data_IF_216098159383
#
_entry.id   IF_216098159383
#
_cell.length_a   1.000
_cell.length_b   1.000
_cell.length_c   1.000
_cell.angle_alpha   90.00
_cell.angle_beta   90.00
_cell.angle_gamma   90.00
#
_symmetry.space_group_name_H-M   'P 1'
#
loop_
_entity.id
_entity.type
_entity.pdbx_description
1 polymer ?
#
# COMPACT_ATOMS: atom_id res chain seq x y z
N UNK A 1 -98.54 -70.11 11.04
CA UNK A 1 -98.66 -70.32 10.22
C UNK A 1 -98.01 -68.73 9.65
N UNK A 2 -97.59 -68.36 8.31
CA UNK A 2 -97.13 -67.35 7.45
C UNK A 2 -97.92 -65.50 8.08
N UNK A 3 -97.81 -64.33 8.07
CA UNK A 3 -96.92 -63.97 7.01
C UNK A 3 -95.87 -62.32 6.86
N UNK A 4 -95.90 -61.76 6.47
CA UNK A 4 -94.81 -61.13 5.35
C UNK A 4 -94.08 -59.79 5.56
N UNK A 5 -93.05 -59.56 4.54
CA UNK A 5 -92.96 -58.04 4.12
C UNK A 5 -92.12 -56.76 4.71
N UNK A 6 -90.91 -56.17 4.81
CA UNK A 6 -90.90 -55.44 3.72
C UNK A 6 -89.20 -54.72 4.17
N UNK A 7 -88.47 -54.25 3.40
CA UNK A 7 -87.17 -53.34 3.64
C UNK A 7 -87.62 -51.87 3.92
N UNK A 8 -86.94 -51.00 4.82
CA UNK A 8 -86.35 -50.26 4.26
C UNK A 8 -84.77 -49.21 4.35
N UNK A 9 -84.25 -48.89 3.29
CA UNK A 9 -82.94 -48.70 3.22
C UNK A 9 -82.72 -47.31 4.40
N UNK A 10 -82.09 -47.13 5.10
CA UNK A 10 -81.26 -45.66 6.04
C UNK A 10 -80.15 -45.54 5.55
N UNK A 11 -80.21 -44.44 4.27
CA UNK A 11 -79.06 -43.68 4.22
C UNK A 11 -78.74 -42.68 5.10
N UNK A 12 -77.66 -42.02 5.12
CA UNK A 12 -76.84 -40.90 5.98
C UNK A 12 -76.51 -41.01 7.22
N UNK A 13 -75.36 -40.47 7.81
CA UNK A 13 -74.33 -39.65 7.67
C UNK A 13 -72.86 -39.64 7.91
N UNK A 14 -72.05 -39.38 6.30
CA UNK A 14 -70.42 -39.30 7.61
C UNK A 14 -70.85 -37.68 7.95
N UNK A 15 -70.10 -37.16 8.93
CA UNK A 15 -69.88 -36.23 9.62
C UNK A 15 -68.74 -35.69 9.03
N UNK A 16 -68.59 -35.02 7.63
CA UNK A 16 -67.72 -34.10 7.24
C UNK A 16 -68.40 -32.68 8.01
N UNK A 17 -67.54 -32.52 9.61
CA UNK A 17 -67.36 -31.35 9.96
C UNK A 17 -66.75 -30.71 9.03
N UNK A 18 -67.48 -29.96 8.27
CA UNK A 18 -67.25 -28.76 7.38
C UNK A 18 -66.52 -27.67 8.87
N UNK A 19 -65.43 -27.04 8.30
CA UNK A 19 -64.76 -26.15 9.18
C UNK A 19 -65.87 -24.49 8.59
N UNK A 20 -66.13 -23.56 9.72
CA UNK A 20 -67.11 -22.74 9.91
C UNK A 20 -66.78 -22.13 8.81
N UNK A 21 -67.91 -21.40 8.41
CA UNK A 21 -67.51 -20.45 7.64
C UNK A 21 -66.72 -18.54 7.42
N UNK A 22 -66.09 -18.62 7.49
CA UNK A 22 -65.24 -17.06 7.76
C UNK A 22 -66.28 -16.23 6.96
N UNK A 23 -66.94 -15.45 7.67
CA UNK A 23 -67.61 -14.54 7.25
C UNK A 23 -66.94 -13.75 6.08
N UNK A 24 -67.43 -13.59 5.10
CA UNK A 24 -66.97 -13.19 3.96
C UNK A 24 -66.54 -11.20 4.15
N UNK A 25 -67.09 -10.56 5.08
CA UNK A 25 -66.19 -9.64 5.43
C UNK A 25 -64.75 -9.71 6.30
N UNK A 26 -64.41 -10.97 6.86
CA UNK A 26 -63.10 -11.02 7.70
C UNK A 26 -62.39 -11.61 6.68
N UNK A 27 -62.59 -11.83 5.65
CA UNK A 27 -62.02 -12.97 4.43
C UNK A 27 -61.12 -11.21 3.36
N UNK A 28 -62.20 -10.36 3.40
CA UNK A 28 -62.21 -8.98 2.19
C UNK A 28 -61.44 -7.96 3.44
N UNK A 29 -61.43 -7.75 5.11
CA UNK A 29 -60.62 -7.00 5.78
C UNK A 29 -58.80 -7.81 5.52
N UNK A 30 -58.72 -9.27 5.71
CA UNK A 30 -57.89 -9.76 5.58
C UNK A 30 -57.06 -9.61 4.19
N UNK A 31 -58.00 -9.76 3.34
CA UNK A 31 -57.29 -9.22 1.75
C UNK A 31 -56.87 -7.92 1.38
N UNK A 32 -57.43 -7.10 2.04
CA UNK A 32 -57.22 -5.71 2.12
C UNK A 32 -55.57 -5.52 2.60
N UNK A 33 -55.87 -5.84 4.16
CA UNK A 33 -54.45 -5.58 4.74
C UNK A 33 -53.52 -6.20 4.21
N UNK A 34 -53.58 -7.33 3.73
CA UNK A 34 -52.52 -8.23 2.94
C UNK A 34 -51.93 -7.13 1.81
N UNK A 35 -52.85 -6.97 1.05
CA UNK A 35 -52.33 -5.90 -0.17
C UNK A 35 -51.67 -4.51 0.38
N UNK A 36 -52.67 -4.22 1.41
CA UNK A 36 -51.79 -2.97 1.96
C UNK A 36 -50.14 -3.19 2.53
N UNK A 37 -50.15 -4.50 3.21
CA UNK A 37 -48.56 -4.85 3.75
C UNK A 37 -47.56 -4.49 2.41
N UNK A 38 -48.46 -5.81 1.54
CA UNK A 38 -47.37 -5.79 0.04
C UNK A 38 -47.30 -4.52 -0.55
N UNK A 39 -48.03 -3.33 -0.49
CA UNK A 39 -47.83 -2.26 -1.02
C UNK A 39 -46.86 -1.49 0.10
N UNK A 40 -46.95 -1.45 0.92
CA UNK A 40 -45.73 -0.70 1.93
C UNK A 40 -44.69 -1.30 2.36
N UNK A 41 -44.56 -2.90 2.55
CA UNK A 41 -42.76 -3.75 2.12
C UNK A 41 -42.41 -3.03 0.67
N UNK A 42 -43.06 -3.21 -0.38
CA UNK A 42 -42.74 -3.07 -1.62
C UNK A 42 -42.17 -1.04 -1.28
N UNK A 43 -42.73 -0.29 -1.02
CA UNK A 43 -42.74 0.98 -0.66
C UNK A 43 -41.43 1.50 -0.14
N UNK A 44 -41.56 0.00 0.89
CA UNK A 44 -40.06 0.00 1.65
C UNK A 44 -38.70 -0.17 1.27
N UNK A 45 -39.36 -1.08 0.44
CA UNK A 45 -38.10 -1.86 -0.57
C UNK A 45 -37.61 -0.37 -1.22
N UNK A 46 -38.32 0.00 -2.20
CA UNK A 46 -38.10 1.15 -3.03
C UNK A 46 -37.20 2.03 -2.67
N UNK A 47 -37.57 2.70 -1.43
CA UNK A 47 -37.23 3.71 -0.43
C UNK A 47 -35.75 3.17 0.31
N UNK A 48 -35.26 1.86 0.56
CA UNK A 48 -34.46 1.95 1.27
C UNK A 48 -33.14 1.36 0.30
N UNK A 49 -33.76 1.24 -1.09
CA UNK A 49 -32.89 1.37 -2.19
C UNK A 49 -32.31 2.29 -3.09
N UNK A 50 -33.44 3.87 -2.92
CA UNK A 50 -33.42 5.19 -3.01
C UNK A 50 -32.30 5.76 -1.58
N UNK A 51 -32.04 4.94 -0.80
CA UNK A 51 -31.32 5.51 0.00
C UNK A 51 -30.00 4.87 0.12
N UNK A 52 -30.07 3.86 -0.55
CA UNK A 52 -28.28 3.25 -0.70
C UNK A 52 -27.87 3.35 -1.96
N UNK A 53 -28.07 3.44 -2.99
CA UNK A 53 -27.95 3.92 -4.17
C UNK A 53 -26.30 4.63 -4.34
N UNK A 54 -27.06 6.33 -3.95
CA UNK A 54 -25.35 7.02 -3.60
C UNK A 54 -24.42 6.45 -2.65
N UNK A 55 -24.43 5.39 -1.88
CA UNK A 55 -23.45 5.12 -1.25
C UNK A 55 -22.58 3.90 -1.55
N UNK A 56 -23.46 3.06 -2.48
CA UNK A 56 -23.20 1.97 -2.93
C UNK A 56 -22.36 2.29 -4.39
N UNK A 57 -22.51 3.67 -4.99
CA UNK A 57 -22.49 3.68 -6.54
C UNK A 57 -20.46 3.71 -6.28
N UNK A 58 -19.69 3.74 -5.31
CA UNK A 58 -18.21 3.15 -5.31
C UNK A 58 -18.04 2.56 -4.52
N UNK A 59 -16.81 1.77 -4.66
CA UNK A 59 -16.38 0.84 -3.45
C UNK A 59 -15.84 1.48 -2.40
N UNK A 60 -15.81 2.66 -2.13
CA UNK A 60 -15.27 3.06 -0.82
C UNK A 60 -17.12 3.38 0.21
N UNK A 61 -18.20 3.22 -0.58
CA UNK A 61 -19.37 3.16 0.35
C UNK A 61 -19.64 4.37 0.56
N UNK A 62 -18.92 5.50 0.11
CA UNK A 62 -19.17 6.71 0.89
C UNK A 62 -20.03 7.58 -0.64
N UNK A 63 -21.42 8.09 -0.17
CA UNK A 63 -21.50 8.84 -0.99
C UNK A 63 -21.47 10.19 -1.97
N UNK A 64 -21.54 10.40 -3.07
CA UNK A 64 -20.74 11.44 -4.01
C UNK A 64 -19.18 10.95 -4.49
N UNK A 65 -18.49 10.06 -3.81
CA UNK A 65 -17.14 10.44 -3.95
C UNK A 65 -17.10 9.83 -5.25
N UNK A 66 -15.92 11.09 -6.38
CA UNK A 66 -15.69 10.73 -7.02
C UNK A 66 -14.14 11.42 -7.80
N UNK A 67 -13.62 10.85 -9.06
CA UNK A 67 -12.19 10.81 -8.88
C UNK A 67 -11.94 12.22 -9.42
N UNK A 68 -12.71 13.20 -10.05
CA UNK A 68 -12.32 14.85 -9.83
C UNK A 68 -12.76 15.74 -9.11
N UNK A 69 -13.30 15.21 -7.85
CA UNK A 69 -13.61 16.04 -6.44
C UNK A 69 -13.10 15.53 -5.54
N UNK A 70 -14.08 14.11 -4.46
CA UNK A 70 -13.38 14.02 -3.76
C UNK A 70 -12.12 13.87 -3.62
N UNK A 71 -11.97 12.27 -4.34
CA UNK A 71 -10.25 11.59 -4.37
C UNK A 71 -9.35 13.31 -4.76
N UNK A 72 -9.59 14.21 -5.95
CA UNK A 72 -8.54 14.90 -5.84
C UNK A 72 -8.35 16.17 -4.62
N UNK A 73 -9.87 16.23 -3.66
CA UNK A 73 -9.48 17.17 -3.02
C UNK A 73 -8.70 16.39 -1.77
N UNK A 74 -8.92 15.01 -1.62
CA UNK A 74 -8.11 14.15 -0.42
C UNK A 74 -7.12 13.98 -0.77
N UNK A 75 -6.31 13.79 -1.97
CA UNK A 75 -5.01 14.03 -2.66
C UNK A 75 -4.51 15.40 -2.43
N UNK A 76 -4.90 16.09 -2.66
CA UNK A 76 -4.37 17.92 -1.99
C UNK A 76 -4.22 17.97 -0.48
N UNK A 77 -5.31 17.54 -0.26
CA UNK A 77 -4.89 17.96 1.38
C UNK A 77 -3.87 17.15 2.20
N UNK A 78 -3.55 15.83 1.60
CA UNK A 78 -2.62 14.74 2.27
C UNK A 78 -1.61 15.45 1.75
N UNK A 79 -1.10 15.28 0.38
CA UNK A 79 -0.13 16.01 -0.01
C UNK A 79 0.67 17.38 0.60
N UNK A 80 -0.73 18.11 0.52
CA UNK A 80 0.02 19.43 1.37
C UNK A 80 0.74 19.13 2.66
N UNK A 81 0.00 18.29 3.47
CA UNK A 81 -0.23 17.81 4.87
C UNK A 81 1.25 17.19 5.22
N UNK A 82 1.92 15.97 4.40
CA UNK A 82 3.18 15.04 4.39
C UNK A 82 3.97 16.06 4.00
N UNK A 83 3.77 17.14 3.28
CA UNK A 83 5.07 17.95 3.11
C UNK A 83 5.49 18.52 4.58
N UNK A 84 4.80 19.28 5.54
CA UNK A 84 4.47 19.90 6.45
C UNK A 84 4.52 18.97 7.70
N UNK A 85 4.19 17.79 8.12
CA UNK A 85 3.42 17.15 9.37
C UNK A 85 3.27 15.98 8.87
N UNK A 86 4.43 14.74 8.95
CA UNK A 86 3.93 13.78 8.66
C UNK A 86 3.07 12.04 9.51
N UNK A 87 2.74 12.82 10.32
CA UNK A 87 2.42 12.08 11.69
C UNK A 87 1.36 12.47 12.57
N UNK A 88 0.55 12.96 12.15
CA UNK A 88 -0.47 14.05 13.10
C UNK A 88 -1.82 13.41 12.55
N UNK A 89 -2.93 13.41 12.90
CA UNK A 89 -4.37 13.36 12.91
C UNK A 89 -5.04 14.67 11.90
N UNK A 90 -5.79 14.28 11.09
CA UNK A 90 -5.59 15.16 10.20
C UNK A 90 -7.73 15.26 10.48
N UNK A 91 -8.34 16.11 11.14
CA UNK A 91 -9.77 16.75 10.85
C UNK A 91 -9.75 17.23 9.76
N UNK A 92 -10.52 16.20 8.73
CA UNK A 92 -10.96 16.88 7.35
C UNK A 92 -12.26 17.80 7.37
N UNK A 93 -12.84 18.00 8.42
CA UNK A 93 -13.53 18.99 8.43
C UNK A 93 -13.42 20.48 8.91
N UNK A 94 -11.84 20.84 9.28
CA UNK A 94 -11.40 21.60 9.75
C UNK A 94 -10.18 22.12 8.82
N UNK A 95 -10.02 21.49 7.95
CA UNK A 95 -9.15 21.63 6.66
C UNK A 95 -9.94 22.14 5.16
N UNK A 96 -9.77 23.48 4.68
CA UNK A 96 -10.14 24.13 3.58
C UNK A 96 -9.09 23.86 2.60
N UNK A 97 -9.38 23.80 1.11
CA UNK A 97 -8.29 24.00 -0.05
C UNK A 97 -8.88 25.00 -1.19
N UNK A 98 -8.28 26.23 -1.56
CA UNK A 98 -8.43 27.43 -2.05
C UNK A 98 -8.66 26.35 -4.14
N UNK A 99 -9.52 25.50 -4.25
CA UNK A 99 -9.48 24.70 -5.58
C UNK A 99 -10.95 24.58 -5.35
N UNK A 100 -11.18 24.10 -6.49
CA UNK A 100 -12.54 24.00 -7.08
C UNK A 100 -12.79 22.79 -7.24
N UNK A 101 -13.72 21.60 -6.94
CA UNK A 101 -13.26 20.45 -6.49
C UNK A 101 -14.97 19.79 -7.22
N UNK A 102 -15.88 21.09 -7.77
CA UNK A 102 -16.97 20.70 -8.58
C UNK A 102 -16.56 20.65 -10.32
N UNK A 103 -15.23 20.65 -10.52
CA UNK A 103 -14.84 20.80 -12.30
C UNK A 103 -15.53 19.24 -12.91
N UNK A 104 -15.91 19.30 -14.09
CA UNK A 104 -15.94 17.99 -14.70
C UNK A 104 -14.39 17.24 -14.40
N UNK A 105 -13.63 17.95 -14.74
CA UNK A 105 -12.03 17.49 -14.69
C UNK A 105 -11.21 18.43 -13.56
N UNK A 106 -10.15 17.61 -12.69
CA UNK A 106 -9.10 18.36 -11.71
C UNK A 106 -8.35 17.27 -11.49
N UNK A 107 -7.03 17.96 -10.88
CA UNK A 107 -5.90 17.25 -10.65
C UNK A 107 -5.15 17.05 -9.42
N UNK A 108 -4.53 16.31 -8.69
CA UNK A 108 -3.89 16.47 -7.66
C UNK A 108 -2.13 17.30 -7.80
N UNK A 109 -2.91 18.57 -6.60
CA UNK A 109 -1.23 18.88 -6.68
C UNK A 109 -0.07 18.74 -5.92
N UNK A 110 0.83 18.10 -6.57
CA UNK A 110 1.97 17.57 -6.26
C UNK A 110 3.56 18.38 -6.31
N UNK A 111 3.82 18.50 -5.54
CA UNK A 111 5.00 19.37 -5.02
C UNK A 111 6.15 18.69 -5.88
N UNK A 112 6.99 18.96 -7.60
CA UNK A 112 7.57 18.11 -7.95
C UNK A 112 9.33 17.86 -6.96
N UNK A 113 9.03 18.52 -5.99
CA UNK A 113 10.35 18.58 -5.20
C UNK A 113 10.41 17.60 -3.84
N UNK A 114 9.24 17.29 -3.46
CA UNK A 114 9.27 16.63 -2.26
C UNK A 114 9.46 14.87 -2.78
N UNK A 115 9.25 14.03 -3.35
CA UNK A 115 10.37 12.98 -3.62
C UNK A 115 11.52 13.50 -3.47
N UNK A 116 12.16 14.54 -3.82
CA UNK A 116 13.25 14.80 -4.22
C UNK A 116 13.69 15.10 -2.30
N UNK A 117 13.10 15.93 -1.84
CA UNK A 117 13.37 16.50 -0.36
C UNK A 117 13.47 14.54 0.63
N UNK A 118 12.30 14.19 0.12
CA UNK A 118 12.58 13.02 1.22
C UNK A 118 13.86 11.90 0.61
N UNK A 119 14.35 11.99 -0.50
CA UNK A 119 15.26 11.32 -1.03
C UNK A 119 16.88 11.70 -0.49
N UNK A 120 16.57 13.06 0.03
CA UNK A 120 18.11 13.43 -0.17
C UNK A 120 17.98 14.10 1.54
N UNK A 121 17.12 13.51 2.47
CA UNK A 121 17.12 13.71 3.55
C UNK A 121 18.19 12.72 4.35
N UNK A 122 18.65 12.72 5.66
CA UNK A 122 18.87 11.74 6.32
C UNK A 122 17.75 10.63 6.81
N UNK A 123 18.06 9.89 6.12
CA UNK A 123 17.63 8.22 6.97
C UNK A 123 18.75 7.55 8.01
N UNK A 124 18.04 6.86 8.90
CA UNK A 124 18.50 6.14 10.05
C UNK A 124 18.71 5.14 9.06
N UNK A 125 19.89 4.30 9.59
CA UNK A 125 20.84 2.99 8.88
C UNK A 125 19.43 2.01 8.72
N UNK A 126 18.46 1.82 10.08
CA UNK A 126 17.69 0.46 9.52
C UNK A 126 16.39 0.84 8.72
N UNK A 127 16.12 1.95 8.23
CA UNK A 127 15.13 2.44 7.38
C UNK A 127 15.59 2.02 6.20
N UNK A 128 17.40 2.87 5.80
CA UNK A 128 17.96 2.69 4.56
C UNK A 128 17.85 0.96 4.15
N UNK A 129 18.79 0.48 5.06
CA UNK A 129 18.52 -1.03 4.62
C UNK A 129 17.46 -1.95 4.23
N UNK A 130 16.48 -1.83 5.43
CA UNK A 130 15.04 -1.94 4.89
C UNK A 130 14.34 -1.51 3.20
N UNK A 131 14.64 -0.26 3.22
CA UNK A 131 14.58 0.17 1.96
C UNK A 131 15.24 -0.43 0.81
N UNK A 132 16.11 -0.96 0.79
CA UNK A 132 17.92 -1.70 -0.14
C UNK A 132 16.95 -3.03 -0.40
N UNK A 133 16.74 -3.73 0.99
CA UNK A 133 16.31 -5.41 1.15
C UNK A 133 14.96 -5.53 0.32
N UNK A 134 14.31 -4.53 -0.19
CA UNK A 134 13.10 -4.65 -0.67
C UNK A 134 13.09 -3.68 -2.31
N UNK A 135 14.22 -4.10 -2.67
CA UNK A 135 14.53 -3.31 -4.03
C UNK A 135 15.33 -4.30 -4.92
N UNK A 136 15.32 -4.24 -5.73
CA UNK A 136 16.43 -5.36 -6.47
C UNK A 136 17.74 -4.57 -6.73
N UNK A 137 19.21 -4.95 -7.15
CA UNK A 137 20.13 -4.37 -7.21
C UNK A 137 20.00 -4.29 -8.31
N UNK A 138 19.63 -4.04 -9.78
CA UNK A 138 19.23 -2.92 -10.77
C UNK A 138 18.98 -1.92 -10.38
N UNK A 139 17.78 -1.43 -9.23
CA UNK A 139 17.45 -0.44 -9.04
C UNK A 139 18.23 -0.02 -7.87
N UNK A 140 18.97 -0.76 -6.90
CA UNK A 140 19.82 0.31 -5.52
C UNK A 140 20.98 0.66 -6.80
N UNK A 141 21.95 -0.58 -7.42
CA UNK A 141 23.01 0.18 -8.14
C UNK A 141 22.43 1.46 -8.89
N UNK A 142 21.40 2.08 -9.44
CA UNK A 142 21.32 3.26 -9.67
C UNK A 142 20.64 4.46 -9.00
N UNK A 143 20.87 4.10 -7.54
CA UNK A 143 21.14 5.63 -6.59
C UNK A 143 22.08 6.52 -7.06
N UNK A 144 23.01 6.09 -7.74
CA UNK A 144 23.91 6.98 -8.54
C UNK A 144 24.50 7.97 -7.67
N UNK A 145 24.66 6.78 -6.20
CA UNK A 145 26.11 7.74 -5.66
C UNK A 145 27.23 7.62 -5.91
N UNK A 146 28.03 8.59 -5.83
CA UNK A 146 29.16 8.75 -6.20
C UNK A 146 30.03 8.19 -5.23
N UNK A 147 30.74 7.12 -4.82
CA UNK A 147 31.25 6.13 -3.86
C UNK A 147 32.38 6.31 -3.56
N UNK A 148 32.85 6.50 -2.11
CA UNK A 148 33.97 7.16 -1.78
C UNK A 148 35.16 6.12 -1.83
N UNK A 149 34.40 4.41 -1.16
CA UNK A 149 34.98 3.51 -0.74
C UNK A 149 34.40 2.36 -1.15
N UNK A 150 35.06 1.46 -1.57
CA UNK A 150 33.99 -0.10 -1.73
C UNK A 150 34.10 -0.83 -0.03
N UNK A 151 34.59 -0.76 0.93
CA UNK A 151 34.06 -1.10 1.69
C UNK A 151 34.79 -0.58 3.04
N UNK A 152 33.82 -0.70 4.23
CA UNK A 152 33.59 0.33 5.44
C UNK A 152 34.83 -0.12 5.60
N UNK A 153 36.02 -0.32 6.07
CA UNK A 153 37.72 -0.15 6.06
C UNK A 153 38.12 0.53 5.54
N UNK A 154 37.55 1.48 4.27
CA UNK A 154 38.42 2.41 3.47
C UNK A 154 39.71 1.43 2.77
N UNK A 155 39.81 0.26 2.62
CA UNK A 155 41.03 0.01 1.88
C UNK A 155 41.14 0.53 0.64
N UNK A 156 39.87 0.10 -0.34
CA UNK A 156 39.94 -0.02 -1.26
C UNK A 156 39.14 1.79 -1.71
N UNK A 157 39.62 2.64 -2.02
CA UNK A 157 39.17 3.71 -2.42
C UNK A 157 38.60 3.84 -3.86
N UNK A 158 37.15 4.86 -3.79
CA UNK A 158 36.96 4.61 -5.49
C UNK A 158 36.26 6.30 -5.99
N UNK A 159 37.02 7.05 -5.27
CA UNK A 159 36.61 8.35 -5.23
C UNK A 159 37.44 9.19 -6.67
N UNK A 160 36.76 8.92 -7.89
CA UNK A 160 37.52 9.55 -9.18
C UNK A 160 38.95 10.59 -9.28
N UNK A 161 38.45 11.28 -8.48
CA UNK A 161 39.97 12.11 -8.13
C UNK A 161 40.72 11.88 -7.15
N UNK A 162 41.82 12.39 -6.67
CA UNK A 162 42.86 12.60 -5.78
C UNK A 162 41.57 13.56 -4.72
N UNK A 163 41.47 14.93 -5.02
CA UNK A 163 41.13 15.65 -4.38
C UNK A 163 39.48 15.43 -3.84
N UNK A 164 39.10 14.77 -4.42
CA UNK A 164 37.24 14.21 -3.96
C UNK A 164 38.23 12.85 -2.60
N UNK A 165 38.76 12.29 -2.78
CA UNK A 165 38.98 11.12 -1.97
C UNK A 165 39.22 11.71 -0.84
N UNK A 166 40.09 12.80 -0.79
CA UNK A 166 40.60 13.97 0.56
C UNK A 166 39.22 14.18 1.23
N UNK A 167 37.99 15.24 0.00
CA UNK A 167 37.10 15.59 0.87
C UNK A 167 36.19 14.59 0.99
N UNK A 168 36.39 13.30 0.63
CA UNK A 168 35.71 11.70 1.59
C UNK A 168 36.09 12.10 2.94
N UNK A 169 37.68 11.68 3.04
CA UNK A 169 37.79 11.60 4.03
C UNK A 169 37.30 12.58 5.62
N UNK A 170 37.00 13.65 4.80
CA UNK A 170 36.83 14.68 5.96
C UNK A 170 35.28 15.05 6.03
N UNK A 171 34.27 14.91 5.50
CA UNK A 171 32.98 15.39 5.25
C UNK A 171 31.83 13.87 4.71
N UNK A 172 32.62 13.09 4.75
CA UNK A 172 31.44 11.84 4.49
C UNK A 172 31.77 10.33 5.29
N UNK A 173 32.36 10.07 6.03
CA UNK A 173 33.22 8.75 6.51
C UNK A 173 31.77 8.38 7.70
N UNK A 174 31.16 9.53 7.59
CA UNK A 174 30.00 8.91 9.18
C UNK A 174 29.13 8.31 7.92
N UNK A 175 28.52 8.85 6.57
CA UNK A 175 27.52 8.52 5.50
C UNK A 175 27.32 7.40 4.80
N UNK A 176 26.78 6.34 5.35
CA UNK A 176 27.03 4.86 4.63
C UNK A 176 26.98 5.25 3.11
N UNK A 177 25.95 6.11 2.92
CA UNK A 177 26.00 5.97 1.47
C UNK A 177 27.04 6.38 0.13
N UNK A 178 27.91 6.51 0.56
CA UNK A 178 29.18 6.84 0.21
C UNK A 178 30.02 5.09 0.23
N UNK A 179 29.59 4.38 0.71
CA UNK A 179 29.95 3.10 1.12
C UNK A 179 29.37 2.32 0.02
N UNK A 180 30.06 1.31 -0.97
CA UNK A 180 29.50 0.50 -1.65
C UNK A 180 29.44 -1.07 -0.81
N UNK A 181 29.89 -1.17 -0.17
CA UNK A 181 29.65 -2.10 0.77
C UNK A 181 28.30 -2.51 1.29
N UNK A 182 27.46 -1.46 2.10
CA UNK A 182 26.54 -0.94 2.49
C UNK A 182 25.63 -1.39 1.38
N UNK A 183 25.66 -1.34 -0.30
CA UNK A 183 24.20 -1.72 -0.73
C UNK A 183 24.94 -3.15 -0.87
N UNK A 184 25.38 -3.39 -1.21
CA UNK A 184 26.40 -4.73 -1.79
C UNK A 184 26.13 -6.04 -1.11
N UNK A 185 26.13 -5.68 0.18
CA UNK A 185 25.48 -6.40 1.38
C UNK A 185 23.96 -6.58 1.89
N UNK A 186 23.11 -5.69 1.18
CA UNK A 186 21.67 -5.03 1.86
C UNK A 186 21.15 -5.39 0.17
N UNK A 187 21.89 -6.42 -0.90
CA UNK A 187 20.89 -7.12 -2.23
C UNK A 187 21.28 -8.32 -2.13
N UNK A 188 20.23 -9.34 -2.50
CA UNK A 188 20.07 -10.58 -2.23
C UNK A 188 21.55 -11.02 -3.43
N UNK A 189 22.04 -11.94 -3.45
CA UNK A 189 23.47 -12.37 -4.27
C UNK A 189 22.96 -13.09 -5.41
N UNK A 190 21.09 -13.86 -5.23
CA UNK A 190 21.38 -14.40 -6.98
C UNK A 190 20.60 -13.30 -7.82
N UNK A 191 19.93 -12.17 -7.12
CA UNK A 191 19.30 -11.34 -7.76
C UNK A 191 20.45 -10.78 -8.56
N UNK A 192 21.65 -10.37 -7.82
CA UNK A 192 22.94 -9.53 -8.01
C UNK A 192 23.45 -10.33 -9.59
N UNK A 193 23.89 -11.07 -9.17
CA UNK A 193 24.50 -12.81 -9.98
C UNK A 193 23.75 -12.60 -11.38
N UNK A 194 22.23 -12.38 -11.51
CA UNK A 194 21.16 -12.75 -12.37
C UNK A 194 21.23 -11.47 -13.47
N UNK A 195 21.57 -10.31 -12.58
CA UNK A 195 21.41 -8.77 -13.11
C UNK A 195 22.49 -8.85 -14.50
N UNK A 196 21.72 -8.03 -15.51
CA UNK A 196 22.52 -7.39 -16.37
C UNK A 196 23.58 -6.44 -16.36
N UNK A 197 23.63 -5.87 -14.93
CA UNK A 197 24.79 -5.32 -14.68
C UNK A 197 25.88 -6.07 -13.64
N UNK A 198 25.53 -7.43 -13.67
CA UNK A 198 26.43 -8.21 -12.61
C UNK A 198 27.70 -8.07 -13.71
N UNK A 199 27.48 -8.33 -15.36
CA UNK A 199 29.20 -8.58 -15.60
C UNK A 199 30.25 -6.75 -15.44
N UNK A 200 29.17 -6.10 -15.76
CA UNK A 200 29.96 -4.91 -15.65
C UNK A 200 30.45 -4.51 -14.38
N UNK A 201 29.52 -5.27 -13.08
CA UNK A 201 29.97 -4.58 -11.68
C UNK A 201 31.27 -5.64 -11.66
N UNK A 202 31.53 -6.73 -11.94
CA UNK A 202 32.35 -7.73 -11.88
C UNK A 202 33.91 -7.55 -12.51
N UNK A 203 33.75 -7.03 -13.71
CA UNK A 203 35.07 -6.39 -14.78
C UNK A 203 35.45 -5.29 -13.74
N UNK A 204 34.63 -4.46 -13.38
CA UNK A 204 35.04 -2.68 -12.93
C UNK A 204 35.25 -2.57 -11.32
N UNK A 205 34.66 -3.56 -10.70
CA UNK A 205 34.81 -3.44 -9.13
C UNK A 205 35.54 -4.78 -8.75
N UNK A 206 34.70 -5.97 -8.92
CA UNK A 206 34.97 -6.96 -8.09
C UNK A 206 36.29 -7.83 -8.88
N UNK A 207 36.69 -7.56 -10.04
CA UNK A 207 38.17 -8.06 -10.41
C UNK A 207 39.18 -7.00 -9.99
N UNK A 208 38.71 -6.01 -10.23
CA UNK A 208 40.09 -5.10 -10.04
C UNK A 208 40.51 -5.24 -8.59
N UNK A 209 39.89 -5.43 -7.20
CA UNK A 209 39.35 -5.22 -6.60
C UNK A 209 39.95 -6.76 -5.68
N UNK A 210 39.66 -7.61 -6.35
CA UNK A 210 40.26 -9.08 -5.98
C UNK A 210 41.95 -8.74 -5.94
N UNK A 211 42.36 -8.18 -6.76
CA UNK A 211 43.91 -8.13 -6.76
C UNK A 211 44.63 -7.43 -5.84
N UNK A 212 43.88 -6.53 -4.90
CA UNK A 212 44.39 -5.56 -3.87
C UNK A 212 44.49 -5.90 -2.93
N UNK A 213 46.11 -5.53 -2.06
CA UNK A 213 45.84 -5.56 -0.88
C UNK A 213 44.81 -4.65 0.28
N UNK A 214 44.86 -5.03 1.29
CA UNK A 214 44.95 -6.17 2.27
C UNK A 214 44.30 -7.86 1.72
N UNK A 215 43.15 -7.88 1.86
CA UNK A 215 42.65 -8.60 1.59
C UNK A 215 41.43 -8.73 0.31
N UNK A 216 41.74 -8.25 -0.42
CA UNK A 216 40.45 -7.75 -1.72
C UNK A 216 39.74 -8.97 -1.71
N UNK A 217 40.42 -9.91 -1.94
CA UNK A 217 39.60 -11.36 -3.24
C UNK A 217 38.39 -12.04 -2.20
N UNK A 218 38.93 -11.94 -0.52
CA UNK A 218 37.99 -12.36 0.78
C UNK A 218 37.00 -11.16 0.79
N UNK A 219 37.52 -10.15 0.68
CA UNK A 219 36.25 -9.19 0.46
C UNK A 219 35.30 -9.13 -0.99
N UNK A 220 35.50 -9.40 -1.95
CA UNK A 220 34.53 -9.85 -2.74
C UNK A 220 34.02 -11.31 -2.83
N UNK A 221 34.49 -12.49 -2.25
CA UNK A 221 33.85 -13.82 -1.99
C UNK A 221 33.02 -13.34 -0.75
N UNK A 222 33.35 -13.00 0.05
CA UNK A 222 32.32 -12.20 1.16
C UNK A 222 30.99 -11.70 0.86
N UNK A 223 31.21 -10.55 0.28
CA UNK A 223 30.08 -9.82 -0.51
C UNK A 223 29.27 -10.75 -1.58
N UNK A 224 30.31 -11.77 -2.78
CA UNK A 224 29.45 -12.93 -3.43
C UNK A 224 28.98 -13.83 -2.49
N UNK A 225 28.79 -13.98 -1.56
CA UNK A 225 29.01 -15.47 -0.51
C UNK A 225 27.91 -15.14 0.34
N UNK A 226 27.55 -13.64 0.97
CA UNK A 226 26.90 -13.48 1.96
C UNK A 226 25.20 -13.99 1.96
N UNK A 227 24.94 -13.99 2.77
CA UNK A 227 23.47 -14.42 3.44
C UNK A 227 22.93 -12.67 4.63
N UNK A 228 21.78 -12.69 4.81
CA UNK A 228 21.17 -11.41 4.82
C UNK A 228 21.09 -11.63 6.60
N UNK A 229 22.09 -10.97 7.79
CA UNK A 229 22.05 -10.90 8.87
C UNK A 229 20.26 -10.30 9.13
N UNK A 230 20.21 -10.07 10.59
CA UNK A 230 18.83 -9.17 11.00
C UNK A 230 19.24 -7.69 10.71
N UNK A 231 18.12 -6.72 10.65
CA UNK A 231 18.40 -5.13 9.65
C UNK A 231 19.01 -4.79 11.26
N UNK A 232 18.69 -5.33 12.84
CA UNK A 232 19.22 -4.57 13.22
C UNK A 232 20.79 -5.05 13.15
N UNK A 233 21.15 -6.19 13.08
CA UNK A 233 22.61 -6.75 12.98
C UNK A 233 23.20 -6.13 12.23
N UNK A 234 22.92 -5.73 11.22
CA UNK A 234 23.86 -5.20 9.78
C UNK A 234 24.03 -3.16 10.34
N UNK A 235 23.03 -3.12 10.98
CA UNK A 235 23.00 -1.56 11.23
C UNK A 235 23.92 -1.72 12.62
N UNK A 236 24.06 -2.69 13.46
CA UNK A 236 24.95 -2.31 14.42
C UNK A 236 26.68 -3.00 13.77
N UNK A 237 26.89 -3.38 13.07
CA UNK A 237 27.83 -3.75 12.03
C UNK A 237 28.15 -2.34 11.37
N UNK A 238 27.29 -1.88 10.68
CA UNK A 238 27.45 -0.03 10.04
C UNK A 238 28.12 0.53 11.24
N UNK A 239 27.09 0.45 11.93
CA UNK A 239 27.54 1.49 13.04
C UNK A 239 28.98 1.28 14.25
N UNK A 240 29.45 -0.22 14.30
CA UNK A 240 30.72 -0.38 14.29
C UNK A 240 31.80 -0.05 13.70
N UNK A 241 31.78 0.35 12.39
CA UNK A 241 32.84 0.94 11.86
C UNK A 241 32.28 2.56 11.62
N UNK A 242 31.48 3.42 12.52
CA UNK A 242 31.47 4.81 13.38
C UNK A 242 30.27 4.86 11.49
N UNK A 243 29.78 4.60 11.46
CA UNK A 243 28.78 4.85 10.28
C UNK A 243 27.57 5.25 10.98
N UNK A 244 26.72 6.68 10.67
CA UNK A 244 25.95 6.87 11.69
C UNK A 244 24.50 7.58 10.73
N UNK A 245 24.72 7.67 9.51
CA UNK A 245 23.65 7.93 8.70
C UNK A 245 23.53 7.40 8.01
N UNK A 246 22.26 7.55 6.80
CA UNK A 246 22.01 7.12 5.57
C UNK A 246 21.65 8.69 4.78
N UNK A 247 22.77 8.91 3.62
CA UNK A 247 22.00 10.41 2.82
C UNK A 247 22.69 10.38 1.13
N UNK A 248 21.75 10.26 0.72
CA UNK A 248 22.16 9.99 -0.89
C UNK A 248 22.15 10.94 -1.35
N UNK A 249 23.10 10.89 -2.71
CA UNK A 249 23.46 12.56 -3.10
C UNK A 249 22.88 13.04 -4.18
N UNK A 250 22.44 14.07 -4.31
CA UNK A 250 21.81 14.38 -5.12
C UNK A 250 22.35 13.93 -6.82
N UNK A 251 21.56 13.75 -7.67
CA UNK A 251 21.57 13.06 -9.23
C UNK A 251 20.74 13.70 -9.91
N UNK A 252 20.73 14.54 -11.20
CA UNK A 252 20.00 14.51 -11.99
C UNK A 252 19.27 14.05 -13.55
N UNK A 253 20.15 12.71 -13.64
CA UNK A 253 20.01 11.47 -14.44
C UNK A 253 18.36 11.03 -14.12
N UNK A 254 17.72 10.67 -13.34
CA UNK A 254 16.26 10.23 -13.19
C UNK A 254 15.58 11.10 -12.03
N UNK A 255 14.16 11.65 -12.21
CA UNK A 255 13.55 12.02 -12.03
C UNK A 255 12.71 11.22 -10.29
N UNK A 256 13.12 11.16 -8.89
CA UNK A 256 12.49 10.52 -8.31
C UNK A 256 11.13 10.88 -7.92
N UNK A 257 10.37 9.13 -7.94
CA UNK A 257 8.86 9.21 -7.71
C UNK A 257 8.50 9.19 -6.37
N UNK A 258 7.19 9.18 -6.28
CA UNK A 258 6.73 8.73 -4.69
C UNK A 258 5.46 7.94 -4.93
N UNK A 259 5.38 6.53 -4.74
CA UNK A 259 4.30 5.99 -4.73
C UNK A 259 3.21 6.33 -3.39
N UNK A 260 2.41 6.67 -3.61
CA UNK A 260 1.85 7.00 -2.19
C UNK A 260 -0.03 6.78 -2.39
N UNK A 261 -0.21 6.19 -1.60
CA UNK A 261 -2.07 5.60 -1.41
C UNK A 261 -2.76 6.18 0.07
N UNK A 262 -3.81 6.26 0.21
CA UNK A 262 -4.81 7.03 0.98
C UNK A 262 -6.00 5.67 1.12
N UNK A 263 -5.49 4.86 2.12
CA UNK A 263 -6.81 4.11 2.69
C UNK A 263 -8.19 4.35 3.61
N UNK A 264 -9.29 4.40 3.09
CA UNK A 264 -10.35 4.62 3.56
C UNK A 264 -11.01 3.87 3.68
N UNK A 265 -11.48 3.99 5.27
CA UNK A 265 -12.58 2.76 5.96
C UNK A 265 -13.85 3.54 6.18
N UNK A 266 -14.68 2.83 5.59
CA UNK A 266 -16.13 3.07 6.10
C UNK A 266 -16.64 2.80 7.14
N UNK A 267 -18.27 2.88 7.47
CA UNK A 267 -18.82 2.99 8.81
C UNK A 267 -19.25 1.53 8.81
N UNK A 268 -18.91 0.52 8.04
CA UNK A 268 -19.03 -0.79 7.84
C UNK A 268 -17.73 -1.22 8.74
N UNK A 269 -16.58 -0.64 8.44
CA UNK A 269 -15.07 -0.70 8.69
C UNK A 269 -14.41 -1.65 7.64
N UNK A 270 -14.75 -1.38 6.30
CA UNK A 270 -14.55 -1.81 4.70
C UNK A 270 -13.04 -0.58 4.93
N UNK A 271 -11.78 -1.20 4.49
CA UNK A 271 -10.93 -0.60 4.22
C UNK A 271 -11.01 -0.55 2.36
N UNK A 272 -10.64 0.74 2.14
CA UNK A 272 -10.22 0.31 0.37
C UNK A 272 -9.19 1.67 0.00
N UNK A 273 -8.13 1.37 -0.82
CA UNK A 273 -7.34 1.84 -1.06
C UNK A 273 -7.31 2.88 -2.72
N UNK A 274 -7.03 4.21 -2.39
CA UNK A 274 -7.23 5.00 -3.72
C UNK A 274 -5.65 5.72 -4.10
#
# INVERSE_FOLDING_TARGET
MAPPITRPAFLHTINNSTPAPFTTRHQHILAFLGIAYLLFTVGCGIYFVHLLVPSVANDFWWPQFNASGVQTFLGDVYNARLALTPSAPLDLFAVGRFKAYNQPTTFMDVSPSFARSILLDTLPLDAAIKAMRTTSFDLNIHMFTSYCWADFDHAYEMAHTPARQLRCAVNHTTNAAVYLEGLLRNVRTDDMQSSGFFGMTNQTIFDPISGLPPNGSTWVQAILAHAWVSVVDEAALWTSHGLTQWRTQLQNLREPQLDQSISIVNALGLAQTM
#
